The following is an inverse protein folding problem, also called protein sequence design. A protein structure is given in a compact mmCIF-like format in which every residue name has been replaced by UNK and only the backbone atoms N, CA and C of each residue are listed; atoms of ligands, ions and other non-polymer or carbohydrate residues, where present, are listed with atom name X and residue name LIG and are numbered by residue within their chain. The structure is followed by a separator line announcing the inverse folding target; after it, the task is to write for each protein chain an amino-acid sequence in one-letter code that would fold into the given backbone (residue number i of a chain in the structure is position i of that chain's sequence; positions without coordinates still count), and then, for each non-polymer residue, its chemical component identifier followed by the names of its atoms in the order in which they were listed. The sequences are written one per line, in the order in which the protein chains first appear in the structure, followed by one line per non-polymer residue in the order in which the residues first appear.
data_IF_900572509565
#
_entry.id   IF_900572509565
#
_cell.length_a   1.000
_cell.length_b   1.000
_cell.length_c   1.000
_cell.angle_alpha   90.00
_cell.angle_beta   90.00
_cell.angle_gamma   90.00
#
_symmetry.space_group_name_H-M   'P 1'
#
loop_
_entity.id
_entity.type
_entity.pdbx_description
1 polymer ?
#
# COMPACT_ATOMS: atom_id res chain seq x y z
N UNK A 1 10.14 23.79 11.94
CA UNK A 1 10.48 23.51 11.48
C UNK A 1 10.99 23.37 11.15
N UNK A 2 10.91 23.57 11.03
CA UNK A 2 11.50 23.57 9.69
C UNK A 2 12.40 23.35 10.02
N UNK A 3 11.91 23.41 9.54
CA UNK A 3 12.59 22.96 8.96
C UNK A 3 13.24 23.51 8.50
N UNK A 4 13.46 23.80 7.80
CA UNK A 4 13.70 24.08 7.95
C UNK A 4 15.15 24.09 7.95
N UNK A 5 14.86 23.89 7.55
CA UNK A 5 15.96 24.68 7.57
C UNK A 5 16.30 23.53 7.20
N UNK A 6 16.07 23.18 6.81
CA UNK A 6 17.16 22.28 6.55
C UNK A 6 17.47 22.61 5.69
N UNK A 7 16.70 22.74 5.20
CA UNK A 7 17.77 23.26 4.03
C UNK A 7 18.68 23.74 4.11
N UNK A 8 19.01 24.78 4.15
CA UNK A 8 20.10 25.03 3.91
C UNK A 8 21.04 24.59 4.19
N UNK A 9 21.16 23.43 4.92
CA UNK A 9 22.12 22.86 4.71
C UNK A 9 22.71 22.73 3.75
N UNK A 10 21.89 22.24 2.79
CA UNK A 10 22.34 21.87 1.69
C UNK A 10 22.73 22.39 1.35
N UNK A 11 23.19 23.38 0.86
CA UNK A 11 24.05 24.40 0.42
C UNK A 11 25.30 24.59 0.67
N UNK A 12 25.64 24.41 1.43
CA UNK A 12 26.62 24.71 2.60
C UNK A 12 27.72 23.62 1.22
N UNK A 13 26.80 22.61 1.49
CA UNK A 13 28.09 21.50 1.25
C UNK A 13 28.28 21.82 -0.14
N UNK A 14 27.93 22.54 -1.09
CA UNK A 14 28.51 22.48 -2.21
C UNK A 14 29.61 23.10 -1.73
N UNK A 15 29.92 24.45 -1.53
CA UNK A 15 30.84 24.82 -1.75
C UNK A 15 31.62 23.96 -1.41
N UNK A 16 32.00 23.43 -0.33
CA UNK A 16 33.10 23.24 0.24
C UNK A 16 33.28 21.92 -0.55
N UNK A 17 32.80 21.44 -0.72
CA UNK A 17 32.90 19.96 -0.83
C UNK A 17 32.88 19.76 -2.15
N UNK A 18 31.66 19.89 -1.86
CA UNK A 18 31.08 19.52 -3.12
C UNK A 18 30.60 17.79 -2.77
N UNK A 19 31.41 17.47 -1.44
CA UNK A 19 31.22 15.83 -1.01
C UNK A 19 29.83 16.44 0.00
N UNK A 20 29.10 15.50 -0.13
CA UNK A 20 27.42 15.40 0.43
C UNK A 20 27.77 14.65 1.52
N UNK A 21 27.03 14.35 2.56
CA UNK A 21 27.57 12.98 3.51
C UNK A 21 26.29 11.42 3.04
N UNK A 22 26.73 10.94 3.73
CA UNK A 22 26.31 9.66 3.25
C UNK A 22 24.68 9.60 4.16
N UNK A 23 23.59 9.11 3.08
CA UNK A 23 22.78 8.82 3.29
C UNK A 23 21.94 7.78 4.86
N UNK A 24 23.38 6.85 4.89
CA UNK A 24 22.78 6.21 6.18
C UNK A 24 23.78 6.48 7.39
N UNK A 25 25.30 6.61 6.85
CA UNK A 25 25.99 6.96 8.53
C UNK A 25 26.21 8.29 8.71
N UNK A 26 25.72 9.08 7.69
CA UNK A 26 26.46 10.38 7.87
C UNK A 26 27.75 10.91 7.74
N UNK A 27 28.76 9.98 7.21
CA UNK A 27 29.58 10.60 7.31
C UNK A 27 30.20 11.16 5.99
N UNK A 28 31.23 12.06 5.95
CA UNK A 28 31.02 13.23 4.49
C UNK A 28 31.35 11.82 3.22
N UNK A 29 31.18 12.19 2.14
CA UNK A 29 31.62 10.79 1.29
C UNK A 29 33.09 11.00 0.58
N UNK A 30 33.64 10.03 0.34
CA UNK A 30 35.21 9.93 0.14
C UNK A 30 34.98 10.72 -1.63
N UNK A 31 36.16 10.83 -1.84
CA UNK A 31 36.15 11.08 -3.34
C UNK A 31 35.24 10.23 -3.95
N UNK A 32 35.15 10.99 -5.17
CA UNK A 32 34.27 10.17 -5.90
C UNK A 32 32.92 11.10 -6.52
N UNK A 33 32.10 10.55 -7.38
CA UNK A 33 31.09 10.81 -8.62
C UNK A 33 30.37 11.75 -7.59
N UNK A 34 29.90 12.82 -8.61
CA UNK A 34 29.01 14.12 -7.71
C UNK A 34 27.89 13.57 -7.11
N UNK A 35 27.42 12.44 -7.69
CA UNK A 35 26.25 11.93 -7.46
C UNK A 35 25.74 10.46 -6.58
N UNK A 36 27.00 10.74 -6.01
CA UNK A 36 27.59 9.41 -4.91
C UNK A 36 26.33 9.93 -3.77
N UNK A 37 25.57 9.12 -2.58
CA UNK A 37 25.05 8.81 -1.82
C UNK A 37 25.47 7.89 -0.85
N UNK A 38 26.10 6.99 -1.00
CA UNK A 38 26.77 6.50 0.08
C UNK A 38 28.20 6.28 -0.03
N UNK A 39 28.60 6.27 1.48
CA UNK A 39 30.06 6.10 1.72
C UNK A 39 30.84 4.60 1.27
N UNK A 40 30.14 3.49 1.57
CA UNK A 40 30.35 2.34 1.01
C UNK A 40 29.42 1.53 0.71
N UNK A 41 29.26 0.67 0.23
CA UNK A 41 28.73 -0.65 -0.08
C UNK A 41 27.71 -1.14 0.72
N UNK A 42 28.22 -1.18 1.86
CA UNK A 42 27.63 -1.52 3.14
C UNK A 42 26.69 -1.18 3.49
N UNK A 43 26.95 0.30 3.42
CA UNK A 43 26.18 1.47 3.77
C UNK A 43 24.94 1.75 2.88
N UNK A 44 25.07 1.35 1.83
CA UNK A 44 23.76 1.00 0.48
C UNK A 44 23.32 0.16 0.69
N UNK A 45 23.53 -0.79 0.77
CA UNK A 45 22.68 -2.46 1.19
C UNK A 45 22.06 -2.12 2.98
N UNK A 46 22.62 -1.11 3.82
CA UNK A 46 21.61 -1.30 4.96
C UNK A 46 20.51 -0.12 4.86
N UNK A 47 20.54 0.62 4.10
CA UNK A 47 19.85 1.58 3.98
C UNK A 47 18.75 1.14 3.64
N UNK A 48 19.24 0.56 1.88
CA UNK A 48 18.19 0.28 1.34
C UNK A 48 17.32 -0.96 2.15
N UNK A 49 18.09 -1.95 2.77
CA UNK A 49 17.58 -3.01 3.32
C UNK A 49 16.02 -2.72 4.64
N UNK A 50 16.35 -1.46 5.18
CA UNK A 50 15.90 -0.76 6.54
C UNK A 50 14.29 0.18 5.36
N UNK A 51 15.07 0.69 4.77
CA UNK A 51 13.87 1.50 3.71
C UNK A 51 13.05 1.27 2.56
N UNK A 52 14.14 0.28 1.59
CA UNK A 52 13.18 -0.07 0.83
C UNK A 52 12.50 -1.63 0.92
N UNK A 53 13.37 -2.53 1.71
CA UNK A 53 13.27 -3.59 2.61
C UNK A 53 11.43 -3.43 2.96
N UNK A 54 11.24 -2.68 4.01
CA UNK A 54 10.31 -2.60 4.85
C UNK A 54 9.03 -2.29 4.26
N UNK A 55 9.31 -1.30 3.38
CA UNK A 55 8.48 -0.59 2.74
C UNK A 55 7.99 -1.59 1.46
N UNK A 56 8.54 -2.77 1.00
CA UNK A 56 8.48 -4.12 0.24
C UNK A 56 8.06 -4.84 1.00
N UNK A 57 8.29 -5.25 2.00
CA UNK A 57 7.23 -6.17 2.62
C UNK A 57 5.98 -5.73 3.34
N UNK A 58 5.99 -4.59 3.41
CA UNK A 58 4.85 -4.11 3.73
C UNK A 58 3.87 -4.15 2.60
N UNK A 59 4.27 -3.72 1.68
CA UNK A 59 3.49 -3.64 0.07
C UNK A 59 2.79 -5.05 -0.25
N UNK A 60 3.62 -6.28 -0.11
CA UNK A 60 3.14 -7.58 -0.02
C UNK A 60 2.26 -8.02 0.81
N UNK A 61 2.57 -7.76 1.87
CA UNK A 61 1.50 -7.80 3.21
C UNK A 61 0.29 -7.23 2.99
N UNK A 62 -0.23 -6.11 2.65
CA UNK A 62 -1.07 -5.50 1.99
C UNK A 62 -1.70 -5.96 0.83
N UNK A 63 -1.15 -5.88 -0.30
CA UNK A 63 -1.62 -6.33 -1.48
C UNK A 63 -1.93 -8.27 -0.66
N UNK A 64 -1.51 -9.01 -0.36
CA UNK A 64 -2.11 -10.45 -0.08
C UNK A 64 -2.91 -10.14 0.92
N UNK A 65 -3.24 -9.08 1.98
CA UNK A 65 -5.01 -9.17 2.55
C UNK A 65 -6.07 -9.06 1.42
N UNK A 66 -5.45 -8.04 0.44
CA UNK A 66 -6.95 -7.63 -0.65
C UNK A 66 -6.82 -9.18 -1.07
N UNK A 67 -5.90 -9.46 -1.84
CA UNK A 67 -6.28 -10.72 -2.26
C UNK A 67 -6.78 -11.96 -2.36
N UNK A 68 -6.75 -11.87 -0.73
CA UNK A 68 -7.61 -13.08 0.23
C UNK A 68 -8.50 -12.15 0.67
N UNK A 69 -9.24 -10.55 0.65
CA UNK A 69 -10.43 -10.77 0.94
C UNK A 69 -10.88 -11.12 -0.72
N UNK A 70 -10.50 -10.63 -1.58
CA UNK A 70 -11.12 -10.95 -3.15
C UNK A 70 -11.44 -12.34 -3.25
N UNK A 71 -10.80 -13.01 -2.62
CA UNK A 71 -10.68 -14.72 -2.93
C UNK A 71 -11.68 -15.20 -1.98
N UNK A 72 -12.21 -14.39 -1.25
CA UNK A 72 -13.85 -14.73 0.04
C UNK A 72 -14.77 -14.19 -0.57
N UNK A 73 -14.57 -12.62 -1.07
CA UNK A 73 -15.88 -12.30 -1.59
C UNK A 73 -15.98 -13.36 -3.30
N UNK A 74 -15.00 -13.81 -3.81
CA UNK A 74 -15.57 -14.10 -4.76
C UNK A 74 -16.02 -15.77 -4.56
N UNK A 75 -15.79 -16.12 -3.37
CA UNK A 75 -16.29 -17.67 -2.96
C UNK A 75 -17.39 -17.56 -2.70
N UNK A 76 -18.07 -16.42 -2.01
CA UNK A 76 -19.14 -15.66 -1.83
C UNK A 76 -19.95 -15.65 -3.01
N UNK A 77 -19.71 -14.84 -3.98
CA UNK A 77 -20.52 -14.91 -5.16
C UNK A 77 -20.53 -16.30 -5.81
N UNK A 78 -19.48 -17.06 -5.73
CA UNK A 78 -19.92 -18.41 -6.28
C UNK A 78 -20.49 -19.10 -5.58
N UNK A 79 -21.24 -18.73 -4.65
CA UNK A 79 -21.95 -19.62 -3.44
C UNK A 79 -23.47 -19.12 -3.27
N UNK A 80 -23.49 -17.87 -4.61
CA UNK A 80 -24.85 -17.38 -4.76
C UNK A 80 -25.12 -16.27 -3.75
N UNK A 81 -24.15 -15.89 -2.72
CA UNK A 81 -24.40 -15.18 -1.33
C UNK A 81 -24.05 -13.81 -1.78
N UNK A 82 -25.15 -13.04 -2.02
CA UNK A 82 -24.82 -11.46 -1.97
C UNK A 82 -25.11 -10.37 -0.65
N UNK A 83 -25.02 -11.19 0.75
CA UNK A 83 -25.39 -10.68 1.64
C UNK A 83 -24.77 -11.85 2.59
N UNK A 84 -24.03 -11.02 4.06
CA UNK A 84 -23.69 -12.10 4.94
C UNK A 84 -23.06 -11.06 5.83
N UNK A 85 -23.53 -11.38 7.33
CA UNK A 85 -23.13 -10.67 8.92
C UNK A 85 -21.75 -10.67 8.94
N UNK A 86 -21.47 -9.41 9.36
CA UNK A 86 -20.16 -9.27 9.48
C UNK A 86 -19.16 -9.87 10.45
N UNK A 87 -19.66 -10.44 11.57
CA UNK A 87 -19.00 -11.65 12.42
C UNK A 87 -18.81 -12.81 11.27
N UNK A 88 -19.67 -13.09 10.22
CA UNK A 88 -19.70 -14.31 9.51
C UNK A 88 -18.61 -14.09 8.62
N UNK A 89 -18.75 -12.77 7.94
CA UNK A 89 -17.32 -12.42 7.41
C UNK A 89 -15.86 -12.53 8.07
N UNK A 90 -16.11 -11.97 9.38
CA UNK A 90 -14.73 -11.40 9.61
C UNK A 90 -14.05 -13.26 10.62
N UNK A 91 -14.91 -13.79 10.15
CA UNK A 91 -15.05 -15.28 10.54
C UNK A 91 -14.13 -16.02 9.59
N UNK A 92 -14.51 -15.55 8.18
CA UNK A 92 -13.64 -16.37 6.87
C UNK A 92 -12.51 -15.77 6.81
N UNK A 93 -12.21 -14.43 7.54
CA UNK A 93 -10.95 -14.12 7.62
C UNK A 93 -10.26 -12.84 7.08
N UNK A 94 -11.67 -11.96 6.42
CA UNK A 94 -11.97 -10.98 5.93
C UNK A 94 -11.10 -10.16 6.55
N UNK A 95 -10.11 -8.74 5.77
CA UNK A 95 -10.01 -7.81 6.35
C UNK A 95 -10.21 -6.48 6.33
N UNK A 96 -11.06 -6.15 6.96
CA UNK A 96 -11.96 -4.82 6.76
C UNK A 96 -11.30 -3.94 6.35
N UNK A 97 -9.59 -3.75 6.77
CA UNK A 97 -9.01 -2.56 7.23
C UNK A 97 -8.47 -2.58 5.13
N UNK A 98 -8.19 -3.68 4.49
CA UNK A 98 -7.87 -3.36 3.38
C UNK A 98 -8.99 -3.86 2.03
N UNK A 99 -8.87 -2.46 1.44
CA UNK A 99 -10.01 -2.29 0.37
C UNK A 99 -9.06 -1.94 -0.54
N UNK A 100 -9.60 -1.85 -1.92
CA UNK A 100 -9.25 -0.73 -3.15
C UNK A 100 -9.88 0.34 -2.81
N UNK A 101 -10.98 0.46 -2.78
CA UNK A 101 -11.91 1.50 -2.80
C UNK A 101 -12.63 2.23 -2.20
N UNK A 102 -13.00 3.32 -1.80
CA UNK A 102 -14.39 3.00 -1.03
C UNK A 102 -15.34 4.84 -1.72
N UNK A 103 -16.65 4.49 -1.35
CA UNK A 103 -16.98 5.73 -1.51
C UNK A 103 -18.41 5.65 -1.25
N UNK A 104 -18.90 6.89 -0.70
CA UNK A 104 -20.31 7.37 -0.48
C UNK A 104 -21.30 7.81 -1.10
N UNK A 105 -22.55 6.82 -1.69
CA UNK A 105 -23.50 6.82 -2.80
C UNK A 105 -24.59 7.04 -2.01
N UNK A 106 -24.59 8.33 -1.48
CA UNK A 106 -26.14 8.95 -1.03
C UNK A 106 -25.92 8.36 0.52
N UNK A 107 -26.80 7.41 0.79
CA UNK A 107 -26.30 7.37 2.40
C UNK A 107 -25.46 6.05 3.00
N UNK A 108 -25.12 5.49 1.60
CA UNK A 108 -24.06 4.39 2.01
C UNK A 108 -22.86 4.63 1.61
N UNK A 109 -22.42 3.55 2.34
CA UNK A 109 -20.70 3.54 2.15
C UNK A 109 -20.77 2.11 1.28
N UNK A 110 -20.35 2.28 0.05
CA UNK A 110 -19.72 1.68 -1.20
C UNK A 110 -18.39 0.98 -0.51
N UNK A 111 -17.77 -0.03 -0.34
CA UNK A 111 -16.65 -0.54 -0.66
C UNK A 111 -16.22 -1.52 -2.25
N UNK A 112 -14.70 -1.34 -2.36
CA UNK A 112 -14.88 -2.32 -3.37
C UNK A 112 -13.56 -3.09 -3.24
N UNK A 113 -13.26 -4.31 -3.77
CA UNK A 113 -12.11 -4.70 -3.65
C UNK A 113 -12.26 -6.30 -5.11
N UNK A 114 -10.87 -4.86 -6.05
CA UNK A 114 -10.84 -5.23 -6.99
C UNK A 114 -12.20 -5.01 -8.10
N UNK A 115 -12.65 -6.38 -8.49
CA UNK A 115 -13.72 -6.36 -9.45
C UNK A 115 -14.84 -6.40 -8.98
N UNK A 116 -15.07 -6.58 -7.01
CA UNK A 116 -16.28 -7.12 -6.36
C UNK A 116 -16.67 -5.67 -5.74
N UNK A 117 -18.21 -5.31 -5.57
CA UNK A 117 -18.32 -4.35 -4.61
C UNK A 117 -19.51 -4.72 -3.60
N UNK A 118 -19.07 -3.95 -2.70
CA UNK A 118 -20.39 -3.97 -1.79
C UNK A 118 -20.48 -2.93 -0.58
N UNK A 119 -22.09 -2.94 -0.52
CA UNK A 119 -22.40 -1.45 0.26
C UNK A 119 -22.12 -2.66 2.15
N UNK A 120 -22.14 -1.68 2.95
CA UNK A 120 -21.39 -2.45 4.32
C UNK A 120 -22.42 -1.41 5.15
N UNK A 121 -23.59 -1.92 6.12
CA UNK A 121 -24.06 -1.29 7.39
C UNK A 121 -23.31 -1.63 8.54
N UNK A 122 -24.10 -1.25 9.53
CA UNK A 122 -23.58 -1.39 11.10
C UNK A 122 -23.12 -3.04 11.54
N UNK A 123 -24.32 -4.09 10.64
CA UNK A 123 -23.73 -5.34 10.73
C UNK A 123 -23.71 -6.36 9.88
N UNK A 124 -23.76 -5.92 9.14
CA UNK A 124 -23.91 -6.39 7.40
C UNK A 124 -23.22 -5.78 6.20
N UNK A 125 -22.41 -6.62 5.08
CA UNK A 125 -22.40 -6.52 3.82
C UNK A 125 -23.62 -6.83 3.23
N UNK A 126 -23.48 -6.46 2.46
CA UNK A 126 -24.96 -6.73 1.06
C UNK A 126 -24.83 -6.17 -0.18
N UNK A 127 -25.53 -6.48 -0.72
CA UNK A 127 -25.56 -5.89 -2.51
C UNK A 127 -23.93 -6.27 -3.10
N UNK A 128 -23.84 -7.68 -2.80
CA UNK A 128 -22.19 -7.87 -3.11
C UNK A 128 -22.18 -8.32 -4.50
N UNK A 129 -21.60 -7.63 -5.42
CA UNK A 129 -21.55 -7.72 -6.53
C UNK A 129 -20.70 -7.53 -7.28
N UNK A 130 -20.62 -8.11 -8.70
CA UNK A 130 -18.98 -7.99 -9.30
C UNK A 130 -19.09 -6.43 -10.48
N UNK A 131 -18.14 -5.67 -10.57
CA UNK A 131 -17.75 -4.61 -11.08
C UNK A 131 -17.73 -4.82 -12.68
N UNK A 132 -18.32 -4.22 -13.79
CA UNK A 132 -17.79 -4.18 -14.89
C UNK A 132 -18.15 -5.23 -15.96
N UNK A 133 -18.00 -4.50 -16.74
CA UNK A 133 -18.90 -5.70 -18.29
C UNK A 133 -18.27 -7.10 -18.24
N UNK A 134 -16.90 -7.41 -18.03
CA UNK A 134 -16.97 -8.40 -18.19
C UNK A 134 -17.41 -9.61 -18.08
N UNK A 135 -18.35 -9.43 -16.95
CA UNK A 135 -19.11 -10.99 -16.44
C UNK A 135 -20.11 -10.46 -17.76
N UNK A 136 -20.29 -10.08 -18.82
CA UNK A 136 -20.93 -10.14 -19.67
C UNK A 136 -20.10 -11.14 -20.49
N UNK A 137 -18.99 -11.03 -20.73
CA UNK A 137 -18.34 -11.60 -21.61
C UNK A 137 -18.33 -12.91 -21.24
N UNK A 138 -17.94 -13.45 -20.52
CA UNK A 138 -18.22 -14.68 -20.12
C UNK A 138 -19.35 -15.75 -20.64
N UNK A 139 -19.73 -15.45 -20.60
CA UNK A 139 -20.57 -16.19 -20.48
C UNK A 139 -21.33 -16.25 -22.07
N UNK A 140 -20.55 -16.33 -21.58
CA UNK A 140 -20.94 -16.60 -22.50
C UNK A 140 -20.87 -17.67 -22.72
#
# INVERSE_FOLDING_TARGET
MVILPINDVTMKNQEDGLRGRCLECGDVLPYGRSDMKFCCVNCKSRYHYVNGGQLKNLRLKTIGAIDRNHGILESLLDEGVTSIDIPDLAQRGYNFDCITSYHKVRKRNEYRCYDIKYFMSESRVFCLTRVGARKAVKKA
#
